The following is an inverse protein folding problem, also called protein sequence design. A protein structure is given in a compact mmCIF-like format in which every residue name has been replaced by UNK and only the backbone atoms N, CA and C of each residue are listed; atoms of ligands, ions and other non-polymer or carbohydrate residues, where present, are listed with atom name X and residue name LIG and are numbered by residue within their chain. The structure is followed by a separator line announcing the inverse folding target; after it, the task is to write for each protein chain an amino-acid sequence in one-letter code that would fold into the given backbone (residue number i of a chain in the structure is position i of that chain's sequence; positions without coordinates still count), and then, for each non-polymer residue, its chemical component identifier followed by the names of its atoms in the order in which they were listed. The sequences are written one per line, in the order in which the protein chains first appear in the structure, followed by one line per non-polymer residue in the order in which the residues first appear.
data_IF_223495548451
#
_entry.id   IF_223495548451
#
_cell.length_a   1.000
_cell.length_b   1.000
_cell.length_c   1.000
_cell.angle_alpha   90.00
_cell.angle_beta   90.00
_cell.angle_gamma   90.00
#
_symmetry.space_group_name_H-M   'P 1'
#
loop_
_entity.id
_entity.type
_entity.pdbx_description
1 polymer ?
#
# COMPACT_ATOMS: atom_id res chain seq x y z
N UNK A 1 10.82 7.64 8.18
CA UNK A 1 9.32 7.10 8.64
C UNK A 1 9.16 5.81 8.64
N UNK A 2 8.09 5.49 9.30
CA UNK A 2 7.42 4.12 9.69
C UNK A 2 6.83 3.11 8.75
N UNK A 3 6.31 4.00 7.74
CA UNK A 3 5.65 3.43 6.98
C UNK A 3 4.38 4.29 6.22
N UNK A 4 3.35 4.22 5.78
CA UNK A 4 2.71 5.04 5.24
C UNK A 4 0.97 4.81 5.42
N UNK A 5 0.31 5.42 4.90
CA UNK A 5 -1.09 5.17 5.06
C UNK A 5 -1.74 5.77 3.52
N UNK A 6 -1.54 5.01 2.57
CA UNK A 6 -1.77 5.33 0.80
C UNK A 6 -2.90 4.55 0.64
N UNK A 7 -3.87 4.96 0.27
CA UNK A 7 -5.08 4.68 -0.30
C UNK A 7 -5.42 4.75 -1.67
N UNK A 8 -5.59 6.44 -1.86
CA UNK A 8 -5.78 7.02 -3.38
C UNK A 8 -5.30 6.95 -4.13
N UNK A 9 -3.49 7.28 -3.71
CA UNK A 9 -2.54 6.83 -5.04
C UNK A 9 -2.62 5.74 -5.22
N UNK A 10 -3.32 4.47 -4.60
CA UNK A 10 -2.84 2.77 -5.04
C UNK A 10 -4.34 2.51 -5.90
N UNK A 11 -5.68 3.31 -5.10
CA UNK A 11 -6.98 2.99 -5.77
C UNK A 11 -7.27 3.55 -7.05
N UNK A 12 -7.33 4.93 -6.62
CA UNK A 12 -8.34 6.14 -7.34
C UNK A 12 -8.69 5.68 -9.24
N UNK A 13 -7.61 5.17 -9.43
CA UNK A 13 -8.26 5.27 -10.68
C UNK A 13 -8.59 3.92 -11.35
N UNK A 14 -9.25 3.00 -10.08
CA UNK A 14 -10.27 2.18 -10.57
C UNK A 14 -11.47 2.52 -9.91
N UNK A 15 -11.57 3.45 -9.36
CA UNK A 15 -13.27 4.19 -9.25
C UNK A 15 -13.53 4.45 -10.61
N UNK A 16 -13.30 4.90 -12.06
CA UNK A 16 -13.90 5.09 -12.97
C UNK A 16 -14.38 3.72 -13.18
N UNK A 17 -13.57 2.83 -12.99
CA UNK A 17 -13.81 0.96 -13.85
C UNK A 17 -14.88 1.03 -13.01
N UNK A 18 -15.25 0.63 -11.55
CA UNK A 18 -16.50 0.18 -10.95
C UNK A 18 -16.93 1.35 -11.23
N UNK A 19 -17.32 2.16 -11.61
CA UNK A 19 -18.24 3.42 -11.09
C UNK A 19 -19.00 3.29 -13.25
N UNK A 20 -18.23 2.78 -14.17
CA UNK A 20 -18.80 2.39 -15.69
C UNK A 20 -18.75 1.21 -15.90
N UNK A 21 -18.08 0.35 -15.41
CA UNK A 21 -18.32 -1.32 -16.37
C UNK A 21 -18.56 -2.07 -15.05
N UNK A 22 -18.90 -1.78 -13.67
CA UNK A 22 -19.14 -2.61 -12.48
C UNK A 22 -17.87 -3.47 -11.98
N UNK A 23 -18.77 -3.89 -10.90
CA UNK A 23 -17.90 -5.03 -9.70
C UNK A 23 -17.06 -5.90 -11.07
N UNK A 24 -17.08 -7.42 -11.71
CA UNK A 24 -16.46 -7.45 -11.98
C UNK A 24 -15.40 -7.10 -12.82
N UNK A 25 -15.12 -6.03 -13.88
CA UNK A 25 -14.09 -5.20 -14.35
C UNK A 25 -13.27 -4.66 -13.25
N UNK A 26 -13.60 -4.17 -12.03
CA UNK A 26 -12.98 -3.77 -11.00
C UNK A 26 -12.39 -4.47 -10.19
N UNK A 27 -12.94 -6.05 -10.30
CA UNK A 27 -12.07 -6.96 -9.75
C UNK A 27 -10.84 -7.38 -10.98
N UNK A 28 -10.87 -7.37 -12.12
CA UNK A 28 -10.27 -7.68 -12.92
C UNK A 28 -9.13 -6.60 -12.73
N UNK A 29 -9.28 -5.43 -12.63
CA UNK A 29 -8.39 -4.16 -12.49
C UNK A 29 -7.68 -4.13 -11.24
N UNK A 30 -8.09 -4.60 -10.30
CA UNK A 30 -7.57 -4.49 -8.91
C UNK A 30 -6.37 -5.85 -9.29
N UNK A 31 -6.91 -6.91 -9.50
CA UNK A 31 -5.61 -8.42 -9.50
C UNK A 31 -4.58 -7.84 -11.13
N UNK A 32 -4.33 -6.66 -11.63
CA UNK A 32 -3.54 -6.70 -12.52
C UNK A 32 -3.12 -5.21 -11.78
N UNK A 33 -4.17 -3.85 -12.51
CA UNK A 33 -3.17 -2.38 -12.01
C UNK A 33 -3.19 -1.74 -11.01
N UNK A 34 -3.76 -2.32 -9.61
CA UNK A 34 -4.14 -2.46 -8.33
C UNK A 34 -3.24 -3.05 -7.92
N UNK A 35 -2.60 -4.16 -8.02
CA UNK A 35 -1.89 -5.26 -7.59
C UNK A 35 -0.51 -4.38 -7.69
N UNK A 36 0.10 -4.50 -9.13
CA UNK A 36 1.10 -3.59 -9.27
C UNK A 36 1.49 -2.17 -8.55
N UNK A 37 0.20 -1.24 -8.49
CA UNK A 37 0.63 -0.03 -7.51
C UNK A 37 1.17 -0.33 -6.42
N UNK A 38 0.36 -1.35 -5.83
CA UNK A 38 0.67 -1.76 -4.07
C UNK A 38 2.22 -2.50 -3.92
N UNK A 39 2.20 -3.53 -5.35
CA UNK A 39 3.70 -3.72 -5.41
C UNK A 39 4.75 -2.58 -5.30
N UNK A 40 4.44 -1.31 -6.19
CA UNK A 40 5.62 -0.95 -6.71
C UNK A 40 5.55 -0.02 -5.46
N UNK A 41 4.85 0.19 -4.45
CA UNK A 41 4.93 0.82 -3.22
C UNK A 41 5.38 0.26 -2.55
N UNK A 42 5.50 -1.20 -1.95
CA UNK A 42 6.28 -2.18 -1.22
C UNK A 42 7.30 -1.58 -1.64
N UNK A 43 8.14 -2.13 -2.80
CA UNK A 43 9.46 -1.74 -3.58
C UNK A 43 10.32 -0.69 -2.83
N UNK A 44 9.29 0.30 -3.02
CA UNK A 44 10.12 1.78 -2.01
C UNK A 44 9.85 1.51 -0.76
N UNK A 45 8.86 1.04 0.03
CA UNK A 45 9.00 1.15 1.20
C UNK A 45 9.99 0.26 2.05
N UNK A 46 10.47 -0.95 1.33
CA UNK A 46 11.20 -1.87 1.71
C UNK A 46 12.81 -0.84 1.72
N UNK A 47 13.12 -0.11 0.41
CA UNK A 47 14.75 0.87 0.89
C UNK A 47 14.64 1.90 1.63
N UNK A 48 13.11 2.63 1.70
CA UNK A 48 13.13 3.76 2.32
C UNK A 48 12.63 4.31 3.66
N UNK A 49 11.96 2.73 4.35
CA UNK A 49 11.02 2.92 5.56
C UNK A 49 12.02 1.98 6.61
N UNK A 50 11.98 2.83 8.01
CA UNK A 50 12.20 2.18 8.83
C UNK A 50 11.56 1.27 9.94
N UNK A 51 11.79 0.64 10.52
CA UNK A 51 10.71 0.11 11.61
C UNK A 51 10.37 0.92 12.56
N UNK A 52 9.40 0.63 13.24
CA UNK A 52 8.66 2.20 14.11
C UNK A 52 9.66 1.70 15.55
N UNK A 53 9.88 0.60 15.83
CA UNK A 53 10.76 0.59 16.62
C UNK A 53 11.98 1.19 16.98
N UNK A 54 12.64 1.11 15.95
CA UNK A 54 13.19 2.58 15.75
C UNK A 54 13.70 3.39 16.64
N UNK A 55 13.03 4.38 16.73
CA UNK A 55 12.55 5.75 17.35
C UNK A 55 12.40 5.37 18.70
N UNK A 56 12.31 3.87 19.25
CA UNK A 56 12.43 3.95 20.56
C UNK A 56 13.17 3.05 20.99
N UNK A 57 14.47 2.97 20.56
CA UNK A 57 15.69 1.95 21.49
C UNK A 57 15.56 0.94 20.89
N UNK A 58 14.86 0.59 19.63
CA UNK A 58 14.85 -0.72 19.35
C UNK A 58 14.15 -1.62 19.90
N UNK A 59 13.97 -3.22 19.31
CA UNK A 59 12.72 -4.12 19.28
C UNK A 59 12.61 -4.01 20.81
N UNK A 60 13.68 -4.76 21.73
CA UNK A 60 14.62 -5.01 22.94
C UNK A 60 13.44 -3.96 23.67
N UNK A 61 13.74 -2.91 23.63
CA UNK A 61 13.55 -1.92 24.49
C UNK A 61 11.72 -1.46 24.51
N UNK A 62 10.88 -2.13 23.67
CA UNK A 62 9.70 -1.87 23.20
C UNK A 62 8.58 -3.16 23.75
N UNK A 63 9.50 -4.52 23.70
CA UNK A 63 9.09 -5.76 24.27
C UNK A 63 8.78 -6.02 25.28
N UNK A 64 8.18 -4.76 26.54
CA UNK A 64 8.19 -4.38 27.71
C UNK A 64 6.94 -4.37 28.13
#
# INVERSE_FOLDING_TARGET
FSGVLCGRATWLEGLPIYAKQGRAAFDAWLADKGVRNIEMLNEVLRHAAKPWWTVYGGREAVAR
#
